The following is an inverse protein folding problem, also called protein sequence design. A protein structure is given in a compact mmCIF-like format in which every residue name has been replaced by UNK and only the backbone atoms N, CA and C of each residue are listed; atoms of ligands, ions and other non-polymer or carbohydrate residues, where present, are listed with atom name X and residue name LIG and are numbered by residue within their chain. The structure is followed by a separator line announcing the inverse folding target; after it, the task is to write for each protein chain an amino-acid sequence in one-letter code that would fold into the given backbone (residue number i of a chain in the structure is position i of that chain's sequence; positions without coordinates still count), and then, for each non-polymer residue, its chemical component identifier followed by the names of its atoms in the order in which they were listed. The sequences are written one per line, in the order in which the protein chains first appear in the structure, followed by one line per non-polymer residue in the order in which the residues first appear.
data_IF_678724415874
#
_entry.id   IF_678724415874
#
_cell.length_a   1.000
_cell.length_b   1.000
_cell.length_c   1.000
_cell.angle_alpha   90.00
_cell.angle_beta   90.00
_cell.angle_gamma   90.00
#
_symmetry.space_group_name_H-M   'P 1'
#
loop_
_entity.id
_entity.type
_entity.pdbx_description
1 polymer ?
#
# COMPACT_ATOMS: atom_id res chain seq x y z
N UNK A 1 -79.55 6.86 -2.92
CA UNK A 1 -78.69 8.12 -3.58
C UNK A 1 -78.78 8.80 -4.94
N UNK A 2 -79.02 9.98 -4.82
CA UNK A 2 -79.27 10.93 -6.77
C UNK A 2 -78.36 10.44 -7.09
N UNK A 3 -79.30 10.85 -8.40
CA UNK A 3 -78.02 10.64 -9.95
C UNK A 3 -77.25 11.80 -9.76
N UNK A 4 -77.18 12.90 -9.07
CA UNK A 4 -75.86 13.99 -9.14
C UNK A 4 -74.48 13.58 -8.66
N UNK A 5 -75.08 12.14 -7.77
CA UNK A 5 -73.81 11.61 -6.86
C UNK A 5 -73.04 10.99 -7.52
N UNK A 6 -73.97 10.06 -8.52
CA UNK A 6 -73.41 9.28 -9.63
C UNK A 6 -72.35 9.64 -10.72
N UNK A 7 -72.89 11.04 -11.01
CA UNK A 7 -72.06 11.86 -12.62
C UNK A 7 -70.92 12.40 -11.86
N UNK A 8 -70.80 12.64 -10.59
CA UNK A 8 -69.39 12.80 -9.80
C UNK A 8 -68.61 12.22 -9.58
N UNK A 9 -68.95 10.84 -9.50
CA UNK A 9 -68.34 9.96 -9.26
C UNK A 9 -67.49 9.23 -11.03
N UNK A 10 -68.81 9.27 -11.92
CA UNK A 10 -68.33 8.83 -12.99
C UNK A 10 -67.35 9.87 -13.93
N UNK A 11 -67.18 11.17 -13.31
CA UNK A 11 -66.55 12.21 -13.56
C UNK A 11 -65.04 11.77 -13.14
N UNK A 12 -64.87 11.70 -11.89
CA UNK A 12 -63.47 11.47 -11.24
C UNK A 12 -63.17 10.42 -11.67
N UNK A 13 -63.75 9.32 -12.02
CA UNK A 13 -62.81 8.14 -12.78
C UNK A 13 -62.58 8.66 -13.90
N UNK A 14 -63.29 8.88 -14.55
CA UNK A 14 -62.61 9.27 -16.50
C UNK A 14 -61.50 10.39 -16.27
N UNK A 15 -61.69 11.38 -14.94
CA UNK A 15 -60.02 12.21 -15.24
C UNK A 15 -58.75 10.96 -14.12
N UNK A 16 -58.99 10.45 -13.62
CA UNK A 16 -58.22 9.61 -12.92
C UNK A 16 -57.67 8.68 -14.55
N UNK A 17 -58.45 8.36 -15.24
CA UNK A 17 -58.20 7.53 -16.18
C UNK A 17 -57.29 7.73 -17.58
N UNK A 18 -57.08 9.04 -17.45
CA UNK A 18 -56.88 9.88 -18.75
C UNK A 18 -55.11 10.35 -18.28
N UNK A 19 -54.87 10.82 -17.35
CA UNK A 19 -53.66 11.05 -16.38
C UNK A 19 -52.12 10.00 -16.42
N UNK A 20 -52.69 8.69 -17.10
CA UNK A 20 -51.53 7.54 -16.59
C UNK A 20 -51.13 7.62 -18.00
N UNK A 21 -50.95 8.23 -19.13
CA UNK A 21 -49.39 7.26 -19.62
C UNK A 21 -48.22 8.33 -19.74
N UNK A 22 -46.90 8.07 -19.65
CA UNK A 22 -46.05 8.47 -19.27
C UNK A 22 -44.48 8.59 -18.86
N UNK A 23 -44.49 7.81 -17.69
CA UNK A 23 -43.55 7.59 -16.74
C UNK A 23 -43.10 6.02 -16.72
N UNK A 24 -43.30 5.51 -17.30
CA UNK A 24 -42.72 4.03 -17.97
C UNK A 24 -41.28 4.40 -19.08
N UNK A 25 -40.43 5.05 -18.96
CA UNK A 25 -39.58 4.95 -19.96
C UNK A 25 -38.63 3.88 -19.09
N UNK A 26 -38.82 2.53 -19.46
CA UNK A 26 -38.22 1.60 -19.21
C UNK A 26 -37.35 1.71 -19.90
N UNK A 27 -36.65 2.69 -20.73
CA UNK A 27 -34.97 2.10 -21.05
C UNK A 27 -34.17 0.76 -20.40
N UNK A 28 -34.87 -0.28 -21.14
CA UNK A 28 -33.69 -0.80 -20.99
C UNK A 28 -32.42 -0.38 -21.11
N UNK A 29 -31.95 -0.50 -19.88
CA UNK A 29 -30.25 -0.01 -20.32
C UNK A 29 -30.01 -1.65 -20.57
N UNK A 30 -29.29 -1.64 -21.82
CA UNK A 30 -28.60 -2.96 -22.11
C UNK A 30 -28.04 -3.29 -21.27
N UNK A 31 -27.92 -4.43 -20.08
CA UNK A 31 -27.01 -5.03 -19.19
C UNK A 31 -26.22 -5.31 -20.55
N UNK A 32 -24.92 -4.62 -20.22
CA UNK A 32 -23.28 -4.36 -20.54
C UNK A 32 -23.09 -5.80 -20.32
N UNK A 33 -23.04 -6.66 -20.72
CA UNK A 33 -22.63 -7.91 -19.89
C UNK A 33 -21.28 -7.73 -19.73
N UNK A 34 -21.22 -7.82 -18.09
CA UNK A 34 -19.78 -7.33 -17.87
C UNK A 34 -18.97 -8.36 -17.86
N UNK A 35 -18.41 -8.35 -19.58
CA UNK A 35 -17.58 -9.09 -19.77
C UNK A 35 -16.35 -9.64 -18.29
N UNK A 36 -16.56 -10.69 -17.81
CA UNK A 36 -15.56 -10.91 -16.44
C UNK A 36 -14.35 -11.29 -17.24
N UNK A 37 -13.87 -10.54 -16.05
CA UNK A 37 -12.06 -10.16 -16.38
C UNK A 37 -11.50 -10.77 -16.48
N UNK A 38 -10.49 -11.13 -17.61
CA UNK A 38 -10.09 -12.60 -17.82
C UNK A 38 -8.43 -12.17 -18.07
N UNK A 39 -7.44 -13.47 -18.09
CA UNK A 39 -5.95 -13.04 -18.15
C UNK A 39 -5.28 -13.97 -18.85
N UNK A 40 -4.37 -14.03 -19.87
CA UNK A 40 -3.94 -14.97 -20.54
C UNK A 40 -3.00 -15.76 -19.39
N UNK A 41 -1.93 -14.76 -17.94
CA UNK A 41 -1.26 -15.37 -16.77
C UNK A 41 -2.89 -15.83 -16.06
N UNK A 42 -2.47 -17.63 -15.62
CA UNK A 42 -3.84 -18.24 -14.77
C UNK A 42 -3.39 -17.89 -13.60
N UNK A 43 -2.15 -17.23 -12.67
CA UNK A 43 -2.12 -16.75 -11.41
C UNK A 43 -2.95 -15.24 -11.32
N UNK A 44 -3.59 -14.72 -12.17
CA UNK A 44 -4.08 -13.39 -11.81
C UNK A 44 -5.46 -13.83 -11.22
N UNK A 45 -6.53 -14.73 -11.90
CA UNK A 45 -8.09 -14.77 -11.18
C UNK A 45 -7.78 -16.18 -10.70
N UNK A 46 -6.94 -16.85 -10.64
CA UNK A 46 -7.36 -18.42 -10.00
C UNK A 46 -7.10 -18.49 -8.53
N UNK A 47 -8.15 -18.80 -7.60
CA UNK A 47 -8.32 -18.66 -6.68
C UNK A 47 -7.51 -19.72 -6.12
N UNK A 48 -7.08 -21.06 -6.50
CA UNK A 48 -6.07 -21.90 -6.15
C UNK A 48 -4.37 -21.88 -6.05
N UNK A 49 -4.10 -20.48 -6.64
CA UNK A 49 -3.04 -20.01 -6.72
C UNK A 49 -2.80 -18.92 -5.31
N UNK A 50 -1.84 -19.41 -4.56
CA UNK A 50 -1.59 -18.85 -3.49
C UNK A 50 0.16 -18.67 -3.39
N UNK A 51 0.38 -17.52 -2.61
CA UNK A 51 1.80 -17.18 -2.24
C UNK A 51 2.67 -18.44 -1.70
N UNK A 52 3.76 -18.76 -2.19
CA UNK A 52 5.07 -19.56 -1.59
C UNK A 52 6.41 -18.71 -1.38
N UNK A 53 6.40 -17.60 -1.08
CA UNK A 53 7.19 -16.47 -0.44
C UNK A 53 8.59 -16.68 -1.21
N UNK A 54 9.61 -15.84 -1.68
CA UNK A 54 11.12 -15.65 -2.39
C UNK A 54 12.07 -16.79 -2.31
N UNK A 55 11.81 -17.00 -0.89
CA UNK A 55 12.32 -18.36 -1.07
C UNK A 55 12.36 -19.43 -1.84
N UNK A 56 10.66 -19.72 -2.06
CA UNK A 56 10.64 -20.49 -3.16
C UNK A 56 11.43 -20.32 -4.87
N UNK A 57 11.67 -19.20 -4.55
CA UNK A 57 11.89 -18.85 -6.05
C UNK A 57 13.85 -18.57 -5.87
N UNK A 58 14.41 -18.59 -4.92
CA UNK A 58 15.50 -18.52 -5.08
C UNK A 58 16.45 -20.00 -5.32
N UNK A 59 15.06 -20.83 -4.61
CA UNK A 59 15.93 -22.30 -5.26
C UNK A 59 16.18 -22.57 -6.62
N UNK A 60 15.83 -21.68 -7.72
CA UNK A 60 16.11 -22.13 -8.86
C UNK A 60 16.47 -20.66 -9.84
N UNK A 61 16.45 -19.91 -9.24
CA UNK A 61 16.50 -17.98 -9.35
C UNK A 61 17.57 -17.86 -8.38
N UNK A 62 18.43 -17.65 -8.06
CA UNK A 62 19.62 -17.47 -6.41
C UNK A 62 19.96 -16.10 -6.86
N UNK A 63 20.48 -16.14 -8.81
CA UNK A 63 21.40 -15.17 -8.75
C UNK A 63 20.36 -13.80 -8.83
N UNK A 64 19.22 -13.81 -9.23
CA UNK A 64 18.35 -12.56 -9.47
C UNK A 64 17.79 -12.70 -8.18
N UNK A 65 17.62 -13.21 -6.91
CA UNK A 65 17.60 -13.30 -5.66
C UNK A 65 18.66 -12.42 -5.31
N UNK A 66 19.82 -12.85 -5.22
CA UNK A 66 21.07 -11.89 -4.87
C UNK A 66 21.02 -10.60 -4.98
N UNK A 67 20.42 -10.21 -6.05
CA UNK A 67 20.59 -8.99 -6.64
C UNK A 67 19.39 -7.68 -6.73
N UNK A 68 18.44 -8.94 -6.37
CA UNK A 68 16.75 -8.03 -6.01
C UNK A 68 16.99 -7.31 -4.45
N UNK A 69 17.50 -8.31 -4.11
CA UNK A 69 17.71 -7.64 -2.56
C UNK A 69 18.60 -6.50 -1.77
N UNK A 70 19.15 -6.48 -3.09
CA UNK A 70 20.42 -5.08 -2.90
C UNK A 70 19.50 -3.67 -3.13
N UNK A 71 17.93 -4.51 -4.46
CA UNK A 71 17.54 -2.50 -4.62
C UNK A 71 16.91 -2.23 -3.27
N UNK A 72 16.35 -1.00 -3.65
CA UNK A 72 15.46 -0.48 -2.90
C UNK A 72 14.00 -0.52 -2.26
N UNK A 73 13.83 -1.76 -3.75
CA UNK A 73 12.43 -2.27 -3.04
C UNK A 73 12.92 -3.36 -2.23
N UNK A 74 14.16 -4.35 -1.98
CA UNK A 74 14.71 -5.64 -1.67
C UNK A 74 14.55 -5.12 0.15
N UNK A 75 15.31 -3.61 0.00
CA UNK A 75 15.71 -3.01 0.91
C UNK A 75 14.51 -1.96 1.96
N UNK A 76 13.80 -2.23 1.22
CA UNK A 76 12.58 -1.60 1.71
C UNK A 76 11.61 -1.78 3.08
N UNK A 77 12.40 -2.50 3.76
CA UNK A 77 11.87 -3.00 5.22
C UNK A 77 12.93 -4.00 5.38
N UNK A 78 13.31 -4.20 7.10
CA UNK A 78 14.13 -4.79 7.67
C UNK A 78 14.34 -4.70 9.35
N UNK A 79 15.02 -5.60 9.75
CA UNK A 79 15.12 -5.61 11.03
C UNK A 79 16.02 -4.51 11.74
N UNK A 80 15.69 -3.51 12.64
CA UNK A 80 16.70 -2.29 12.92
C UNK A 80 18.16 -3.09 13.31
N UNK A 81 19.25 -3.39 12.61
CA UNK A 81 20.52 -3.57 12.59
C UNK A 81 21.38 -2.13 12.35
N UNK A 82 22.36 -2.19 12.40
CA UNK A 82 23.34 -0.96 12.37
C UNK A 82 23.62 -1.00 10.37
N UNK A 83 23.66 -2.14 9.82
CA UNK A 83 24.09 -2.33 8.74
C UNK A 83 22.40 -2.08 7.89
N UNK A 84 21.29 -2.30 8.53
CA UNK A 84 19.84 -1.71 7.99
C UNK A 84 19.97 -0.07 7.84
N UNK A 85 20.52 0.40 8.84
CA UNK A 85 20.51 1.76 9.79
C UNK A 85 20.98 2.53 8.56
N UNK A 86 20.57 3.63 7.65
CA UNK A 86 21.47 4.90 6.63
C UNK A 86 21.25 6.01 7.86
N UNK A 87 21.04 5.89 9.48
CA UNK A 87 21.09 6.97 9.93
C UNK A 87 22.40 7.70 10.26
N UNK A 88 22.60 8.46 10.78
CA UNK A 88 23.71 9.32 11.25
C UNK A 88 23.34 9.23 12.90
N UNK A 89 24.15 8.92 13.33
CA UNK A 89 23.57 9.38 15.41
C UNK A 89 24.66 9.75 16.30
N UNK A 90 25.11 10.68 15.14
CA UNK A 90 26.19 11.71 15.94
C UNK A 90 25.44 12.94 16.75
N UNK A 91 26.17 13.43 17.63
CA UNK A 91 25.40 14.08 18.65
C UNK A 91 24.75 15.44 18.03
N UNK A 92 25.88 15.66 16.86
CA UNK A 92 25.35 17.15 16.66
C UNK A 92 23.79 16.84 15.50
N UNK A 93 23.64 16.22 15.27
CA UNK A 93 22.60 15.73 14.44
C UNK A 93 21.15 14.82 14.78
N UNK A 94 21.52 14.42 15.88
CA UNK A 94 20.60 13.03 16.64
C UNK A 94 19.47 13.41 17.25
N UNK A 95 19.59 14.98 17.80
CA UNK A 95 18.30 15.31 18.49
C UNK A 95 17.34 16.19 17.56
N UNK A 96 16.20 15.78 17.94
CA UNK A 96 14.94 16.43 17.79
C UNK A 96 14.04 17.15 18.75
N UNK A 97 13.26 18.47 18.56
CA UNK A 97 12.25 18.88 19.37
C UNK A 97 11.09 19.07 18.96
N UNK A 98 10.51 18.20 19.25
CA UNK A 98 8.50 19.07 18.87
C UNK A 98 8.38 20.19 19.81
N UNK A 99 8.45 21.16 19.17
CA UNK A 99 7.91 22.44 19.84
C UNK A 99 6.53 22.59 19.80
N UNK A 100 5.82 21.79 18.73
CA UNK A 100 4.31 21.89 19.33
C UNK A 100 3.84 21.25 20.79
N UNK A 101 4.74 20.15 21.04
CA UNK A 101 4.32 19.01 22.47
C UNK A 101 4.93 19.17 23.59
N UNK A 102 6.16 20.23 23.17
CA UNK A 102 7.25 19.94 24.14
C UNK A 102 8.04 19.09 24.16
N UNK A 103 8.38 18.50 23.59
CA UNK A 103 9.24 16.94 23.87
C UNK A 103 10.32 16.83 22.97
N UNK A 104 11.36 16.15 23.60
CA UNK A 104 13.00 16.12 22.71
C UNK A 104 12.57 14.49 22.57
N UNK A 105 13.19 14.33 21.06
CA UNK A 105 13.83 12.88 21.03
C UNK A 105 14.84 12.45 20.68
N UNK A 106 15.81 11.59 21.54
CA UNK A 106 17.28 11.43 20.77
C UNK A 106 17.17 9.73 20.30
N UNK A 107 17.61 9.50 18.99
CA UNK A 107 17.81 8.25 18.52
C UNK A 107 19.11 7.73 19.15
N UNK A 108 19.63 6.30 19.38
CA UNK A 108 20.78 5.94 20.27
C UNK A 108 20.63 4.68 19.94
N UNK A 109 22.31 3.91 19.49
CA UNK A 109 22.75 2.55 20.04
C UNK A 109 22.78 2.13 21.32
N UNK A 110 22.05 1.25 21.85
CA UNK A 110 22.82 0.72 22.88
C UNK A 110 23.26 -0.97 22.87
N UNK A 111 24.49 -0.73 22.70
CA UNK A 111 25.20 -2.13 22.16
C UNK A 111 24.53 -2.51 20.41
N UNK A 112 23.68 -3.33 20.22
CA UNK A 112 23.23 -3.93 18.93
C UNK A 112 21.76 -3.36 19.05
N UNK A 113 21.38 -2.81 19.67
CA UNK A 113 19.59 -2.90 19.93
C UNK A 113 19.55 -0.65 20.13
N UNK A 114 19.02 -0.47 19.04
CA UNK A 114 18.36 0.80 18.53
C UNK A 114 16.82 0.93 19.38
N UNK A 115 17.18 2.51 20.06
CA UNK A 115 16.50 2.98 21.16
C UNK A 115 15.97 4.54 20.59
N UNK A 116 14.96 4.91 20.65
CA UNK A 116 14.31 6.11 20.83
C UNK A 116 14.25 6.41 22.25
N UNK A 117 15.18 7.64 23.05
CA UNK A 117 14.69 8.29 24.29
C UNK A 117 13.40 9.20 23.78
N UNK A 118 12.24 9.82 24.36
CA UNK A 118 11.65 10.75 24.26
C UNK A 118 11.60 11.26 25.80
N UNK A 119 11.83 12.94 25.84
CA UNK A 119 11.99 13.36 27.03
C UNK A 119 11.70 14.67 26.69
N UNK A 120 11.05 15.35 28.42
CA UNK A 120 10.83 17.01 28.57
C UNK A 120 11.80 17.20 30.06
N UNK A 121 11.68 18.28 29.61
CA UNK A 121 12.59 19.19 30.42
C UNK A 121 11.85 20.27 31.38
N UNK A 122 11.96 20.39 32.48
CA UNK A 122 11.71 21.68 33.54
C UNK A 122 12.85 22.25 34.08
N UNK A 123 13.40 23.47 33.34
CA UNK A 123 14.84 24.21 33.78
C UNK A 123 16.08 23.08 33.29
N UNK A 124 16.92 22.12 34.19
CA UNK A 124 17.79 21.72 33.95
C UNK A 124 17.09 19.49 34.24
N UNK A 125 16.51 19.96 34.87
CA UNK A 125 15.65 18.86 35.18
C UNK A 125 14.59 18.06 34.20
N UNK A 126 15.06 16.55 34.35
CA UNK A 126 14.10 15.94 33.07
C UNK A 126 12.66 15.48 33.90
N UNK A 127 11.67 15.83 33.56
CA UNK A 127 10.52 15.76 34.10
C UNK A 127 9.77 14.57 33.74
N UNK A 128 10.46 14.00 32.69
CA UNK A 128 9.45 13.39 31.65
C UNK A 128 10.76 12.11 31.04
N UNK A 129 9.88 11.04 30.80
CA UNK A 129 11.42 10.00 29.97
C UNK A 129 10.73 8.66 29.57
N UNK A 130 10.43 8.56 28.67
CA UNK A 130 10.48 7.08 27.87
C UNK A 130 11.82 6.92 27.15
N UNK A 131 11.78 5.42 27.16
CA UNK A 131 12.82 4.76 26.14
C UNK A 131 11.86 3.69 25.72
N UNK A 132 11.87 3.97 24.20
CA UNK A 132 11.30 2.73 23.10
C UNK A 132 12.11 2.06 22.16
N UNK A 133 12.78 0.97 22.65
CA UNK A 133 13.17 0.16 21.10
C UNK A 133 12.51 -0.26 20.25
N UNK A 134 13.47 0.49 19.21
CA UNK A 134 13.42 0.04 17.63
C UNK A 134 13.07 -1.28 17.06
N UNK A 135 12.27 -2.24 16.59
CA UNK A 135 12.33 -3.57 16.02
C UNK A 135 12.36 -3.42 14.63
N UNK A 136 12.24 -2.84 13.45
CA UNK A 136 12.55 -2.39 12.47
C UNK A 136 12.68 -1.26 11.94
N UNK A 137 13.60 -1.15 10.45
CA UNK A 137 13.67 0.17 9.52
C UNK A 137 12.58 0.02 8.55
N UNK A 138 11.68 0.64 8.28
CA UNK A 138 11.30 1.00 6.89
C UNK A 138 11.61 2.02 5.43
N UNK A 139 11.89 1.91 4.87
CA UNK A 139 12.48 2.29 3.81
C UNK A 139 13.85 1.67 3.51
N UNK A 140 14.16 2.17 2.00
CA UNK A 140 15.84 1.60 1.57
C UNK A 140 16.82 2.46 2.78
N UNK A 141 16.12 3.71 2.38
CA UNK A 141 17.82 4.54 3.00
C UNK A 141 18.20 5.57 2.14
N UNK A 142 17.47 5.73 0.28
CA UNK A 142 17.59 6.59 -0.56
C UNK A 142 17.17 8.24 -0.08
N UNK A 143 15.50 7.80 1.09
CA UNK A 143 15.17 9.06 0.88
C UNK A 143 15.00 9.63 2.83
N UNK A 144 14.38 8.16 3.03
CA UNK A 144 14.55 8.52 4.59
C UNK A 144 14.01 6.77 5.31
N UNK A 145 14.32 6.43 6.56
CA UNK A 145 14.30 5.72 7.23
C UNK A 145 13.55 6.18 8.48
N UNK A 146 12.83 5.72 8.46
CA UNK A 146 11.33 5.89 9.49
C UNK A 146 11.39 4.39 10.22
N UNK A 147 11.14 4.42 11.43
CA UNK A 147 11.47 3.63 12.48
C UNK A 147 9.99 2.57 13.01
N UNK A 148 9.76 1.50 13.13
CA UNK A 148 8.69 0.96 13.75
C UNK A 148 8.98 -0.37 14.90
N UNK A 149 8.17 -0.05 16.25
CA UNK A 149 8.37 -0.80 16.88
C UNK A 149 7.18 -1.98 17.33
N UNK A 150 7.37 -3.11 17.86
CA UNK A 150 6.32 -4.25 18.04
C UNK A 150 6.38 -4.76 19.09
N UNK A 151 4.62 -4.36 19.56
CA UNK A 151 4.15 -5.22 21.13
C UNK A 151 3.00 -5.80 20.93
N UNK A 152 4.00 -7.07 21.17
CA UNK A 152 3.11 -8.39 20.85
C UNK A 152 2.24 -8.69 19.53
N UNK A 153 3.16 -8.45 18.50
CA UNK A 153 2.39 -8.38 16.84
C UNK A 153 2.07 -7.59 16.41
N UNK A 154 2.04 -6.36 17.29
CA UNK A 154 1.27 -5.22 17.07
C UNK A 154 2.28 -3.98 16.58
N UNK A 155 1.92 -3.24 14.99
CA UNK A 155 3.28 -2.53 14.69
C UNK A 155 2.86 -1.10 14.89
N UNK A 156 3.68 -0.48 15.51
CA UNK A 156 3.83 1.38 15.44
C UNK A 156 4.63 1.92 15.00
N UNK A 157 4.59 3.37 14.63
CA UNK A 157 5.44 3.96 14.10
C UNK A 157 6.22 5.30 15.12
N UNK A 158 7.60 4.88 15.04
CA UNK A 158 8.23 5.67 15.77
C UNK A 158 7.95 7.44 15.48
N UNK A 159 7.93 8.28 16.47
CA UNK A 159 7.47 9.83 16.01
C UNK A 159 8.69 10.65 15.23
N UNK A 160 10.00 10.07 15.01
CA UNK A 160 11.34 10.58 14.22
C UNK A 160 12.13 9.75 13.26
N UNK A 161 12.12 10.57 12.80
CA UNK A 161 12.85 9.83 10.86
C UNK A 161 13.50 10.63 10.95
N UNK A 162 14.80 9.56 9.87
CA UNK A 162 16.26 10.17 9.43
C UNK A 162 15.62 10.45 7.82
N UNK A 163 16.12 11.42 7.42
CA UNK A 163 16.29 11.94 5.88
C UNK A 163 17.76 11.93 5.57
N UNK A 164 17.96 10.65 4.75
CA UNK A 164 18.97 10.70 4.00
C UNK A 164 19.64 11.83 3.48
N UNK A 165 19.09 12.32 2.23
CA UNK A 165 19.91 13.57 1.52
C UNK A 165 19.99 14.81 2.30
N UNK A 166 19.29 14.80 3.50
CA UNK A 166 18.94 16.44 4.31
C UNK A 166 20.55 15.67 5.37
N UNK A 167 20.69 14.74 5.59
CA UNK A 167 21.76 14.29 6.90
C UNK A 167 20.89 14.66 8.08
N UNK A 168 19.82 14.66 8.16
CA UNK A 168 19.27 15.14 9.57
C UNK A 168 18.01 13.93 10.19
N UNK A 169 17.97 14.26 11.36
CA UNK A 169 16.80 13.40 12.01
C UNK A 169 15.59 14.66 12.13
N UNK A 170 14.52 14.20 12.00
CA UNK A 170 13.48 15.61 12.37
C UNK A 170 12.11 14.80 12.46
N UNK A 171 10.61 14.96 12.83
CA UNK A 171 9.80 14.67 12.72
C UNK A 171 9.32 13.53 12.01
N UNK A 172 8.59 12.04 12.16
CA UNK A 172 7.93 11.67 10.69
C UNK A 172 6.97 12.59 10.34
N UNK A 173 6.81 11.89 8.50
CA UNK A 173 5.63 12.81 7.98
C UNK A 173 4.30 12.92 8.91
N UNK A 174 3.48 13.46 9.02
CA UNK A 174 2.21 13.70 9.42
C UNK A 174 2.47 13.88 11.23
N UNK A 175 3.41 14.02 11.75
CA UNK A 175 3.51 14.26 13.11
C UNK A 175 4.22 15.69 13.36
N UNK A 176 4.24 16.40 12.33
CA UNK A 176 4.71 17.98 12.60
C UNK A 176 3.29 18.38 13.20
N UNK A 177 3.54 20.05 13.38
CA UNK A 177 2.96 20.89 13.85
C UNK A 177 1.59 20.36 14.71
N UNK A 178 1.56 19.81 16.06
CA UNK A 178 0.79 19.49 16.41
C UNK A 178 0.25 18.31 16.24
N UNK A 179 0.31 17.36 15.19
CA UNK A 179 -0.63 15.99 15.17
C UNK A 179 0.05 15.08 15.26
N UNK A 180 1.44 15.26 16.34
CA UNK A 180 2.38 13.98 16.78
C UNK A 180 1.50 13.43 17.88
N UNK A 181 1.58 11.57 17.20
CA UNK A 181 0.91 10.94 18.18
C UNK A 181 1.70 9.64 18.97
N UNK A 182 3.08 10.66 18.82
CA UNK A 182 4.15 10.00 19.79
C UNK A 182 4.65 8.84 19.19
N UNK A 183 4.27 7.71 20.12
CA UNK A 183 4.57 5.98 19.73
C UNK A 183 2.98 5.48 19.80
N UNK A 184 1.88 5.76 19.52
CA UNK A 184 0.75 5.49 19.26
C UNK A 184 0.27 5.36 17.47
N UNK A 185 0.89 6.12 16.75
CA UNK A 185 0.44 5.75 15.45
C UNK A 185 0.83 3.86 14.93
N UNK A 186 -0.72 3.56 14.67
CA UNK A 186 -0.49 2.50 14.14
C UNK A 186 0.44 2.28 12.65
N UNK A 187 0.35 1.34 12.71
CA UNK A 187 1.17 0.45 11.02
C UNK A 187 0.19 -0.68 10.39
N UNK A 188 -0.63 0.26 9.89
CA UNK A 188 -2.51 -0.83 9.16
C UNK A 188 -1.58 -1.61 8.18
N UNK A 189 -2.12 -2.39 7.48
CA UNK A 189 -2.07 -2.77 6.08
C UNK A 189 -1.67 -2.32 5.20
N UNK A 190 -2.20 -1.06 5.22
CA UNK A 190 -2.22 -0.74 3.93
C UNK A 190 -0.20 -0.34 3.54
N UNK A 191 -0.11 0.33 4.75
CA UNK A 191 1.71 0.44 4.60
C UNK A 191 2.66 -0.94 4.51
N UNK A 192 2.32 -1.71 5.09
CA UNK A 192 2.77 -3.36 5.05
C UNK A 192 3.01 -3.46 4.17
N UNK A 193 1.59 -3.75 2.83
CA UNK A 193 1.49 -4.04 2.07
C UNK A 193 2.36 -3.55 0.68
N UNK A 194 2.22 -2.36 0.91
CA UNK A 194 3.64 -1.41 -0.34
C UNK A 194 4.85 -1.66 0.36
N UNK A 195 5.06 -1.66 1.70
CA UNK A 195 6.77 -1.88 1.75
C UNK A 195 7.22 -3.28 2.12
N UNK A 196 6.06 -4.58 2.12
CA UNK A 196 6.62 -5.58 2.52
C UNK A 196 6.27 -6.77 0.95
N UNK A 197 6.44 -7.79 1.24
CA UNK A 197 5.86 -8.99 0.76
C UNK A 197 5.07 -8.99 1.67
N UNK A 198 3.61 -9.80 1.25
CA UNK A 198 2.55 -10.27 1.93
C UNK A 198 2.76 -10.80 3.49
N UNK A 199 2.33 -9.68 4.32
CA UNK A 199 2.45 -10.23 6.05
C UNK A 199 0.98 -11.22 6.04
N UNK A 200 1.50 -11.97 7.31
CA UNK A 200 0.40 -12.66 8.31
C UNK A 200 -0.44 -12.02 8.95
N UNK A 201 -1.05 -10.81 8.45
CA UNK A 201 -2.03 -10.54 8.81
C UNK A 201 -3.42 -10.91 9.35
N UNK A 202 -3.74 -10.30 11.02
CA UNK A 202 -4.21 -10.95 11.85
C UNK A 202 -5.86 -10.33 11.40
N UNK A 203 -6.57 -10.71 10.94
CA UNK A 203 -8.05 -10.66 10.44
C UNK A 203 -8.73 -9.87 11.47
N UNK A 204 -9.57 -8.88 11.47
CA UNK A 204 -10.41 -8.11 12.04
C UNK A 204 -9.11 -7.25 13.58
N UNK A 205 -7.94 -7.37 13.20
CA UNK A 205 -7.25 -6.31 13.56
C UNK A 205 -6.63 -4.99 12.90
N UNK A 206 -6.32 -3.71 13.25
CA UNK A 206 -5.93 -2.92 12.65
C UNK A 206 -4.52 -3.08 12.40
N UNK A 207 -3.40 -3.55 12.99
CA UNK A 207 -2.25 -3.40 12.77
C UNK A 207 -1.41 -4.84 13.46
N UNK A 208 -2.22 -5.46 13.58
CA UNK A 208 -1.53 -7.11 14.12
C UNK A 208 -1.16 -7.91 13.28
N UNK A 209 0.30 -8.36 13.36
CA UNK A 209 0.33 -9.49 12.52
C UNK A 209 0.98 -10.54 12.88
N UNK A 210 1.38 -11.74 12.43
CA UNK A 210 2.27 -12.98 13.07
C UNK A 210 2.77 -13.02 12.55
N UNK A 211 3.84 -12.96 11.06
CA UNK A 211 4.56 -12.85 10.85
C UNK A 211 5.00 -11.30 9.83
N UNK A 212 5.86 -10.84 9.59
CA UNK A 212 6.17 -9.75 8.04
C UNK A 212 7.47 -10.02 7.40
N UNK A 213 7.25 -10.15 5.93
CA UNK A 213 8.31 -10.40 5.44
C UNK A 213 10.07 -9.14 5.55
N UNK A 214 11.05 -9.28 5.01
CA UNK A 214 11.91 -8.13 4.83
C UNK A 214 11.88 -7.45 3.57
N UNK A 215 10.79 -6.67 3.15
CA UNK A 215 10.85 -5.75 1.78
C UNK A 215 9.90 -6.57 1.17
N UNK A 216 9.83 -6.12 0.07
CA UNK A 216 9.23 -6.19 -1.06
C UNK A 216 9.72 -7.51 -1.84
N UNK A 217 9.16 -8.11 -2.25
CA UNK A 217 9.31 -9.74 -2.93
C UNK A 217 8.99 -9.97 -4.57
N UNK A 218 9.28 -11.31 -5.04
CA UNK A 218 8.92 -11.30 -5.94
C UNK A 218 7.25 -11.37 -6.64
N UNK A 219 7.05 -11.82 -6.02
CA UNK A 219 5.10 -11.83 -6.08
C UNK A 219 4.82 -10.88 -5.76
N UNK A 220 5.10 -9.40 -5.24
CA UNK A 220 4.79 -8.02 -5.50
C UNK A 220 4.22 -7.95 -6.69
N UNK A 221 5.19 -8.51 -7.53
CA UNK A 221 5.41 -8.04 -9.13
C UNK A 221 4.37 -8.79 -10.20
N UNK A 222 5.24 -10.06 -9.45
CA UNK A 222 4.31 -11.65 -10.51
C UNK A 222 3.07 -12.19 -9.88
N UNK A 223 2.52 -11.90 -9.09
CA UNK A 223 1.71 -12.70 -8.42
C UNK A 223 1.59 -13.95 -7.56
N UNK A 224 1.05 -14.57 -7.35
CA UNK A 224 1.17 -15.99 -6.71
C UNK A 224 1.81 -17.25 -7.46
N UNK A 225 3.09 -17.13 -6.71
CA UNK A 225 4.35 -18.37 -7.57
C UNK A 225 3.36 -19.94 -7.62
N UNK A 226 2.43 -20.68 -6.56
CA UNK A 226 2.45 -21.86 -6.53
C UNK A 226 2.14 -22.58 -7.68
N UNK A 227 1.47 -22.77 -8.61
CA UNK A 227 1.63 -22.98 -9.86
C UNK A 227 2.76 -23.29 -10.54
N UNK A 228 3.62 -22.07 -10.87
CA UNK A 228 4.90 -21.89 -11.61
C UNK A 228 5.61 -23.03 -10.67
N UNK A 229 6.02 -22.66 -9.35
CA UNK A 229 6.57 -23.79 -8.96
C UNK A 229 6.26 -24.87 -8.68
N UNK A 230 4.99 -25.46 -8.85
CA UNK A 230 4.58 -26.97 -9.06
C UNK A 230 4.54 -27.55 -10.20
N UNK A 231 4.46 -26.73 -11.37
CA UNK A 231 4.88 -26.72 -12.87
C UNK A 231 6.51 -27.29 -12.83
N UNK A 232 7.25 -26.35 -12.60
CA UNK A 232 8.64 -26.97 -12.33
C UNK A 232 9.20 -28.06 -11.97
N UNK A 233 8.70 -27.96 -10.81
CA UNK A 233 9.08 -29.31 -9.85
C UNK A 233 8.66 -30.41 -10.41
N UNK A 234 7.77 -30.27 -10.96
CA UNK A 234 7.38 -31.92 -12.19
C UNK A 234 8.14 -32.19 -13.02
N UNK A 235 9.32 -31.19 -13.87
CA UNK A 235 9.53 -31.30 -14.64
C UNK A 235 8.80 -30.66 -15.96
N UNK A 236 7.49 -29.76 -15.93
CA UNK A 236 7.38 -29.60 -16.90
C UNK A 236 7.96 -27.65 -17.19
N UNK A 237 8.78 -27.94 -17.40
CA UNK A 237 9.54 -26.80 -18.71
C UNK A 237 9.45 -26.24 -20.02
N UNK A 238 8.83 -25.02 -19.84
CA UNK A 238 8.48 -24.26 -20.86
C UNK A 238 9.21 -23.29 -21.50
N UNK A 239 9.69 -23.44 -22.86
CA UNK A 239 10.35 -22.96 -23.53
C UNK A 239 10.24 -21.36 -24.03
N UNK A 240 10.89 -20.74 -23.21
CA UNK A 240 10.69 -19.33 -23.56
C UNK A 240 10.54 -18.45 -24.35
N UNK A 241 11.46 -18.99 -25.23
CA UNK A 241 12.11 -18.12 -26.21
C UNK A 241 11.02 -18.70 -27.57
N UNK A 242 9.88 -18.98 -27.51
CA UNK A 242 8.92 -19.81 -28.35
C UNK A 242 7.40 -18.98 -27.87
N UNK A 243 7.32 -18.85 -26.39
CA UNK A 243 6.16 -18.23 -25.47
C UNK A 243 6.19 -17.86 -24.05
N UNK A 244 5.91 -16.80 -23.51
CA UNK A 244 5.42 -17.09 -22.08
C UNK A 244 5.45 -18.35 -21.73
N UNK A 245 6.15 -18.50 -20.20
CA UNK A 245 5.39 -19.22 -19.18
C UNK A 245 3.76 -18.82 -19.01
N UNK A 246 2.96 -19.46 -18.86
CA UNK A 246 1.38 -18.60 -18.54
C UNK A 246 1.23 -18.76 -17.15
N UNK A 247 2.30 -19.99 -16.09
CA UNK A 247 1.89 -20.20 -15.36
C UNK A 247 2.08 -19.21 -14.10
N UNK A 248 2.72 -17.70 -14.41
CA UNK A 248 3.51 -16.48 -13.72
C UNK A 248 3.74 -15.34 -14.31
N UNK A 249 2.60 -14.51 -13.79
CA UNK A 249 3.13 -13.11 -14.54
C UNK A 249 4.43 -12.55 -14.81
N UNK A 250 4.78 -12.44 -16.12
CA UNK A 250 5.88 -11.62 -16.66
C UNK A 250 5.37 -9.95 -17.21
N UNK A 251 5.87 -9.19 -15.65
CA UNK A 251 5.46 -7.85 -16.18
C UNK A 251 5.89 -7.14 -17.58
N UNK A 252 7.05 -7.72 -18.39
CA UNK A 252 7.79 -7.14 -19.60
C UNK A 252 6.54 -7.97 -20.74
N UNK A 253 5.63 -8.77 -20.51
CA UNK A 253 4.80 -8.92 -21.16
C UNK A 253 3.50 -8.43 -21.13
N UNK A 254 3.04 -7.36 -20.01
CA UNK A 254 2.11 -6.96 -19.97
C UNK A 254 1.19 -5.81 -20.71
N UNK A 255 0.68 -5.10 -21.42
CA UNK A 255 -0.01 -4.58 -22.08
C UNK A 255 0.57 -3.42 -20.60
N UNK A 256 1.03 -1.78 -21.33
CA UNK A 256 1.33 -1.25 -20.31
C UNK A 256 0.45 -0.57 -19.45
N UNK A 257 -0.42 -0.40 -19.80
CA UNK A 257 -1.72 0.16 -18.50
C UNK A 257 -1.46 -1.23 -17.45
N UNK A 258 -1.40 -2.33 -17.79
CA UNK A 258 -1.49 -3.30 -16.56
C UNK A 258 -0.11 -3.58 -16.14
N UNK A 259 0.76 -2.93 -16.87
CA UNK A 259 2.69 -2.93 -16.10
C UNK A 259 2.47 -1.69 -15.34
N UNK A 260 1.59 -0.68 -15.57
CA UNK A 260 1.42 1.08 -14.46
C UNK A 260 1.08 0.34 -13.41
N UNK A 261 -0.49 -0.35 -13.14
CA UNK A 261 -1.03 -0.95 -12.61
C UNK A 261 -0.40 -1.43 -11.36
N UNK A 262 0.55 -2.46 -11.72
CA UNK A 262 1.56 -2.91 -10.84
C UNK A 262 2.34 -2.41 -9.80
N UNK A 263 2.76 -0.99 -10.73
CA UNK A 263 3.89 0.04 -10.14
C UNK A 263 2.74 0.90 -9.38
N UNK A 264 1.39 1.52 -9.91
CA UNK A 264 0.49 2.33 -9.03
C UNK A 264 -0.08 1.95 -7.76
N UNK A 265 -0.01 0.54 -7.35
CA UNK A 265 -0.30 -0.49 -5.57
C UNK A 265 0.31 0.13 -5.38
N UNK A 266 1.75 0.64 -5.26
CA UNK A 266 2.73 1.19 -4.46
C UNK A 266 2.97 3.12 -4.65
N UNK A 267 3.09 3.02 -5.47
CA UNK A 267 3.67 4.52 -6.22
C UNK A 267 2.74 5.25 -6.74
N UNK A 268 1.39 5.13 -6.29
CA UNK A 268 0.19 6.20 -6.49
C UNK A 268 -0.64 6.62 -4.97
N UNK A 269 0.71 7.30 -3.96
CA UNK A 269 0.19 7.46 -2.70
C UNK A 269 -0.78 8.64 -2.55
N UNK A 270 -2.23 8.70 -3.31
CA UNK A 270 -3.11 9.44 -3.24
C UNK A 270 -4.03 8.60 -1.69
N UNK A 271 -5.31 9.46 -1.89
CA UNK A 271 -6.81 8.99 -1.49
C UNK A 271 -6.95 7.15 -1.67
N UNK A 272 -6.43 6.33 -1.51
CA UNK A 272 -6.83 5.05 -2.09
C UNK A 272 -8.11 4.83 -1.57
N UNK A 273 -9.29 4.28 -2.37
CA UNK A 273 -10.63 3.80 -1.75
C UNK A 273 -10.82 1.99 -2.29
N UNK A 274 -10.92 1.77 -1.44
CA UNK A 274 -11.58 -0.35 -1.67
C UNK A 274 -12.52 -0.14 -1.99
N UNK A 275 -12.51 -0.90 -3.15
CA UNK A 275 -14.31 -1.35 -4.08
C UNK A 275 -14.59 -1.86 -2.56
N UNK A 276 -16.22 -2.04 -2.66
CA UNK A 276 -16.73 -2.66 -1.76
C UNK A 276 -16.58 -4.39 -2.05
N UNK A 277 -16.31 -4.59 -0.56
CA UNK A 277 -15.67 -5.53 -0.31
C UNK A 277 -14.63 -6.81 -0.43
N UNK A 278 -13.89 -5.28 -1.25
CA UNK A 278 -12.19 -5.63 -1.08
C UNK A 278 -11.45 -5.73 -0.49
N UNK A 279 -9.96 -5.72 0.10
CA UNK A 279 -8.81 -5.90 0.53
C UNK A 279 -7.83 -5.00 0.03
N UNK A 280 -6.94 -4.59 0.27
CA UNK A 280 -5.16 -4.79 0.04
C UNK A 280 -4.90 -6.23 -0.78
N UNK A 281 -5.46 -7.06 -0.46
CA UNK A 281 -4.84 -8.40 -0.75
C UNK A 281 -5.19 -8.94 -2.41
N UNK A 282 -6.77 -8.43 -2.64
CA UNK A 282 -7.28 -9.03 -3.74
C UNK A 282 -6.58 -8.51 -5.19
N UNK A 283 -5.70 -7.76 -4.74
CA UNK A 283 -4.79 -6.97 -6.16
C UNK A 283 -3.29 -7.87 -6.45
N UNK A 284 -3.95 -8.22 -7.68
CA UNK A 284 -2.58 -9.61 -8.08
C UNK A 284 -2.31 -8.67 -9.62
N UNK A 285 -1.05 -8.87 -9.81
CA UNK A 285 -0.30 -8.25 -10.99
C UNK A 285 -0.98 -8.63 -12.10
N UNK A 286 -1.24 -7.89 -13.33
CA UNK A 286 -1.87 -8.12 -14.71
C UNK A 286 -3.24 -7.93 -14.27
N UNK A 287 -3.94 -7.72 -13.28
CA UNK A 287 -5.19 -7.07 -13.51
C UNK A 287 -5.17 -5.54 -13.11
N UNK A 288 -6.44 -5.03 -13.61
CA UNK A 288 -6.49 -3.48 -13.49
C UNK A 288 -6.83 -3.28 -11.94
N UNK A 289 -6.11 -2.50 -11.77
CA UNK A 289 -6.09 -1.86 -10.22
C UNK A 289 -6.95 -1.45 -10.06
N UNK A 290 -8.15 -0.58 -11.12
CA UNK A 290 -9.54 -0.28 -10.24
C UNK A 290 -11.09 -1.11 -9.92
N UNK A 291 -10.26 -2.77 -10.43
CA UNK A 291 -11.40 -3.48 -10.10
C UNK A 291 -11.24 -3.92 -8.71
N UNK A 292 -10.31 -3.49 -7.78
CA UNK A 292 -9.50 -3.53 -6.46
C UNK A 292 -9.95 -2.16 -5.87
N UNK A 293 -9.16 -0.96 -6.13
CA UNK A 293 -9.12 0.23 -5.70
C UNK A 293 -9.24 1.27 -6.58
N UNK A 294 -9.46 2.47 -6.38
CA UNK A 294 -9.13 3.98 -6.83
C UNK A 294 -8.44 5.35 -6.49
N UNK A 295 -7.69 5.58 -6.74
CA UNK A 295 -6.87 6.07 -5.70
C UNK A 295 -7.11 7.81 -6.70
N UNK A 296 -7.16 8.19 -5.53
CA UNK A 296 -7.67 10.15 -6.21
C UNK A 296 -6.07 10.97 -5.56
N UNK A 297 -5.53 11.41 -6.32
CA UNK A 297 -4.91 12.23 -6.18
C UNK A 297 -5.26 13.61 -6.03
N UNK A 298 -4.62 13.89 -4.67
CA UNK A 298 -4.94 15.76 -4.67
C UNK A 298 -4.39 16.59 -5.11
N UNK A 299 -5.23 17.64 -5.72
CA UNK A 299 -4.61 19.04 -6.48
C UNK A 299 -4.51 20.02 -5.32
N UNK A 300 -4.04 20.87 -5.00
CA UNK A 300 -3.59 22.01 -4.87
C UNK A 300 -3.49 23.22 -5.37
N UNK A 301 -4.22 24.21 -5.29
CA UNK A 301 -4.38 25.50 -5.86
C UNK A 301 -2.74 26.12 -5.90
N UNK A 302 -2.15 26.57 -7.08
CA UNK A 302 -0.98 27.11 -6.86
C UNK A 302 0.27 26.02 -6.56
N UNK A 303 0.23 25.06 -6.42
CA UNK A 303 0.87 23.98 -6.60
C UNK A 303 1.02 22.96 -7.34
N UNK A 304 0.26 22.93 -8.71
CA UNK A 304 0.14 22.60 -9.95
C UNK A 304 1.49 21.49 -10.01
N UNK A 305 2.62 22.06 -10.24
CA UNK A 305 3.95 21.32 -10.44
C UNK A 305 4.87 20.72 -9.15
N UNK A 306 3.88 21.43 -7.64
CA UNK A 306 4.22 19.95 -6.68
C UNK A 306 4.63 18.46 -6.53
N UNK A 307 4.98 17.64 -6.71
CA UNK A 307 4.77 15.97 -6.67
C UNK A 307 4.83 15.83 -5.63
N UNK A 308 4.49 14.75 -4.44
CA UNK A 308 4.54 14.24 -3.45
C UNK A 308 5.19 13.17 -3.92
N UNK A 309 6.07 12.43 -2.94
CA UNK A 309 7.07 11.41 -3.06
C UNK A 309 6.81 10.18 -3.98
N UNK A 310 5.30 9.27 -3.56
CA UNK A 310 5.50 8.39 -4.10
C UNK A 310 4.01 8.75 -5.15
N UNK A 311 4.53 9.74 -6.52
CA UNK A 311 3.42 9.58 -7.36
C UNK A 311 4.47 9.37 -8.95
N UNK A 312 5.05 8.45 -8.99
CA UNK A 312 6.27 8.15 -9.94
C UNK A 312 4.93 8.18 -11.21
N UNK A 313 4.28 6.99 -11.25
CA UNK A 313 3.85 6.77 -12.17
C UNK A 313 2.25 7.83 -12.49
N UNK A 314 1.81 8.71 -11.88
CA UNK A 314 1.18 9.44 -12.40
C UNK A 314 2.35 11.04 -13.05
N UNK A 315 3.31 11.19 -12.37
CA UNK A 315 4.34 12.04 -13.28
C UNK A 315 5.12 11.49 -14.68
N UNK A 316 5.02 10.08 -15.12
CA UNK A 316 5.89 9.79 -15.48
C UNK A 316 4.25 9.66 -17.02
N UNK A 317 2.85 9.49 -16.75
CA UNK A 317 2.11 9.80 -17.67
C UNK A 317 1.88 10.93 -18.10
N UNK A 318 2.01 12.07 -17.10
CA UNK A 318 2.17 13.59 -17.38
C UNK A 318 3.43 13.52 -18.72
N UNK A 319 4.29 12.92 -18.48
CA UNK A 319 5.37 13.42 -19.76
C UNK A 319 5.01 13.40 -20.93
N UNK A 320 5.10 14.67 -22.12
CA UNK A 320 5.15 14.82 -22.96
C UNK A 320 5.52 13.31 -23.95
N UNK A 321 6.45 12.42 -23.61
CA UNK A 321 7.30 11.45 -24.16
C UNK A 321 6.59 9.99 -23.62
N UNK A 322 5.50 10.15 -23.12
CA UNK A 322 4.73 8.78 -22.44
C UNK A 322 4.26 8.54 -23.17
N UNK A 323 4.36 6.85 -23.83
CA UNK A 323 4.08 6.52 -24.85
C UNK A 323 3.34 5.17 -24.54
#
# INVERSE_FOLDING_TARGET
MGSRLIKSILLLAMLAGLSLPGFFCTTQKAAETEEQPSSPWRNVYDSAAHYVGMQACRGCHDEVYKTFIQTGMGQSFGVATKEKSAADFSPAHALVYDTALDYYYKPYWSHDSFYIMEYRLLGQDTVHRRVQKVDYVIGSGQHTNSHIFSSNGYLYQAPITFYTQKHKWDMAPGFEKGTSSRFSRLIQLECMSCHNGYPDFVAGSENKYNGIQRGIDCERCHGPGSMHVQEKMAGTIIDTSKGPDYSIVNPRRLPTELQNNVCQRCHLQGIAVLNDGKTFYDFHPGMKLSEVMNVFMPQYEGAQDKMIMASHVERMKKSDCYV
#
